data_IF_880010878743
#
_entry.id   IF_880010878743
#
_cell.length_a   1.000
_cell.length_b   1.000
_cell.length_c   1.000
_cell.angle_alpha   90.00
_cell.angle_beta   90.00
_cell.angle_gamma   90.00
#
_symmetry.space_group_name_H-M   'P 1'
#
loop_
_entity.id
_entity.type
_entity.pdbx_description
1 polymer ?
#
# COMPACT_ATOMS: atom_id res chain seq x y z
N UNK A 1 23.14 0.31 -11.64
CA UNK A 1 23.39 1.44 -10.23
C UNK A 1 22.76 0.06 -9.42
N UNK A 2 23.17 -0.18 -8.52
CA UNK A 2 22.82 -1.01 -7.55
C UNK A 2 22.31 -0.23 -6.33
N UNK A 3 20.85 -0.81 -6.66
CA UNK A 3 19.49 -0.69 -5.85
C UNK A 3 19.65 -2.13 -4.45
N UNK A 4 20.05 -1.29 -3.53
CA UNK A 4 20.07 -2.63 -2.55
C UNK A 4 18.85 -3.03 -2.48
N UNK A 5 18.30 -3.98 -2.09
CA UNK A 5 16.87 -4.29 -1.64
C UNK A 5 17.13 -4.38 -0.40
N UNK A 6 15.29 -3.80 0.33
CA UNK A 6 15.09 -3.88 1.40
C UNK A 6 14.86 -5.41 2.00
N UNK A 7 15.17 -5.39 3.40
CA UNK A 7 14.89 -6.97 4.02
C UNK A 7 13.53 -7.26 3.53
N UNK A 8 12.48 -6.76 3.23
CA UNK A 8 11.24 -7.22 2.72
C UNK A 8 11.45 -7.74 1.79
N UNK A 9 11.95 -7.05 0.70
CA UNK A 9 12.13 -7.51 -1.14
C UNK A 9 13.32 -8.86 -0.53
N UNK A 10 13.34 -9.73 -0.17
CA UNK A 10 14.81 -10.86 0.01
C UNK A 10 13.47 -11.74 -0.17
N UNK A 11 14.04 -12.29 -1.25
CA UNK A 11 13.12 -14.02 -1.75
C UNK A 11 11.54 -13.20 -2.35
N UNK A 12 11.61 -12.01 -2.40
CA UNK A 12 10.30 -11.28 -3.17
C UNK A 12 10.14 -12.22 -4.39
N UNK A 13 11.29 -12.04 -5.26
CA UNK A 13 11.94 -12.63 -6.73
C UNK A 13 10.94 -14.11 -6.76
N UNK A 14 11.46 -14.79 -6.04
CA UNK A 14 10.83 -16.30 -5.84
C UNK A 14 9.40 -16.26 -5.44
N UNK A 15 8.91 -15.89 -4.27
CA UNK A 15 7.33 -15.74 -3.88
C UNK A 15 6.59 -15.18 -5.12
N UNK A 16 6.94 -14.07 -5.63
CA UNK A 16 6.19 -13.91 -7.15
C UNK A 16 5.68 -14.86 -8.12
N UNK A 17 7.15 -15.80 -8.25
CA UNK A 17 6.81 -16.46 -9.26
C UNK A 17 5.61 -17.74 -9.12
N UNK A 18 5.75 -17.80 -7.86
CA UNK A 18 4.62 -19.03 -7.04
C UNK A 18 3.20 -18.41 -7.09
N UNK A 19 3.26 -16.84 -6.76
CA UNK A 19 2.14 -16.24 -6.33
C UNK A 19 1.47 -15.44 -7.87
N UNK A 20 1.95 -15.04 -8.93
CA UNK A 20 1.51 -14.65 -9.86
C UNK A 20 1.19 -15.58 -11.24
N UNK A 21 -0.33 -15.32 -11.37
CA UNK A 21 -0.76 -16.22 -12.80
C UNK A 21 -1.68 -17.50 -12.19
N UNK A 22 -1.73 -17.52 -10.69
CA UNK A 22 -1.96 -19.03 -10.18
C UNK A 22 -3.44 -18.62 -9.62
N UNK A 23 -4.57 -18.10 -10.36
CA UNK A 23 -5.76 -17.72 -9.48
C UNK A 23 -6.64 -19.19 -10.27
N UNK A 24 -6.02 -19.96 -9.90
CA UNK A 24 -7.08 -21.10 -9.99
C UNK A 24 -8.52 -21.24 -9.41
N UNK A 25 -9.61 -21.05 -9.99
CA UNK A 25 -10.94 -20.69 -9.27
C UNK A 25 -11.34 -19.30 -8.51
N UNK A 26 -10.23 -18.66 -9.33
CA UNK A 26 -11.29 -17.03 -8.59
C UNK A 26 -10.84 -16.00 -10.42
N UNK A 27 -11.63 -15.68 -10.43
CA UNK A 27 -11.94 -14.40 -11.46
C UNK A 27 -11.50 -13.24 -10.64
N UNK A 28 -10.43 -12.56 -11.26
CA UNK A 28 -10.00 -11.26 -10.85
C UNK A 28 -10.02 -10.10 -12.13
N UNK A 29 -10.47 -8.93 -11.70
CA UNK A 29 -10.26 -8.06 -12.63
C UNK A 29 -9.62 -6.64 -12.06
N UNK A 30 -8.87 -6.21 -12.47
CA UNK A 30 -7.56 -4.75 -12.33
C UNK A 30 -7.81 -3.71 -13.23
N UNK A 31 -8.61 -2.80 -12.95
CA UNK A 31 -8.56 -1.31 -13.36
C UNK A 31 -8.03 -0.52 -12.78
N UNK A 32 -6.95 0.33 -14.05
CA UNK A 32 -5.46 1.40 -13.14
C UNK A 32 -5.96 2.26 -14.54
N UNK A 33 -6.72 3.73 -13.76
CA UNK A 33 -6.05 4.84 -14.48
C UNK A 33 -5.01 5.88 -13.76
N UNK A 34 -3.90 6.34 -14.86
CA UNK A 34 -3.46 6.90 -14.24
C UNK A 34 -3.50 8.61 -14.82
N UNK A 35 -3.71 9.61 -14.23
CA UNK A 35 -4.04 10.51 -14.97
C UNK A 35 -3.21 11.59 -14.81
N UNK A 36 -2.28 12.46 -16.08
CA UNK A 36 -1.39 13.28 -15.85
C UNK A 36 -1.59 14.49 -14.79
N UNK A 37 -2.64 14.33 -14.19
CA UNK A 37 -2.47 15.55 -13.15
C UNK A 37 -1.95 14.73 -11.44
N UNK A 38 -1.55 13.57 -11.44
CA UNK A 38 -1.01 12.63 -10.82
C UNK A 38 -2.09 12.30 -9.51
N UNK A 39 -2.62 11.82 -10.19
CA UNK A 39 -3.95 10.79 -10.09
C UNK A 39 -3.90 10.06 -10.10
N UNK A 40 -4.32 8.80 -9.46
CA UNK A 40 -4.34 7.31 -9.60
C UNK A 40 -4.94 6.99 -9.15
N UNK A 41 -6.01 5.95 -9.68
CA UNK A 41 -7.18 5.45 -8.98
C UNK A 41 -7.15 3.66 -9.69
N UNK A 42 -7.08 2.54 -8.61
CA UNK A 42 -6.61 1.72 -9.27
C UNK A 42 -8.34 0.81 -8.78
N UNK A 43 -8.69 -0.12 -9.08
CA UNK A 43 -10.54 -0.32 -8.78
C UNK A 43 -9.59 -1.95 -8.59
N UNK A 44 -9.86 -2.84 -7.97
CA UNK A 44 -9.84 -4.43 -8.70
C UNK A 44 -11.11 -5.48 -7.71
N UNK A 45 -11.71 -6.29 -8.21
CA UNK A 45 -12.63 -6.87 -8.51
C UNK A 45 -12.42 -8.68 -8.17
N UNK A 46 -12.85 -8.98 -7.37
CA UNK A 46 -12.21 -10.34 -7.25
C UNK A 46 -13.35 -11.40 -6.78
N UNK A 47 -14.15 -12.19 -7.45
CA UNK A 47 -14.72 -13.55 -7.39
C UNK A 47 -14.32 -15.03 -7.06
N UNK A 48 -15.04 -15.51 -6.23
CA UNK A 48 -14.44 -17.03 -5.43
C UNK A 48 -15.18 -17.38 -6.34
N UNK A 49 -15.05 -18.31 -6.72
CA UNK A 49 -15.70 -19.30 -7.24
C UNK A 49 -16.21 -20.71 -6.08
N UNK A 50 -15.29 -20.97 -5.17
CA UNK A 50 -15.16 -21.74 -4.19
C UNK A 50 -16.21 -21.68 -3.02
N UNK A 51 -16.72 -19.86 -2.81
CA UNK A 51 -17.10 -19.90 -1.60
C UNK A 51 -18.10 -18.86 -1.98
N UNK A 52 -18.20 -18.65 -3.39
CA UNK A 52 -19.46 -17.52 -3.72
C UNK A 52 -19.16 -16.46 -3.65
N UNK A 53 -18.17 -15.84 -2.75
CA UNK A 53 -17.92 -14.51 -2.58
C UNK A 53 -17.59 -13.63 -3.07
N UNK A 54 -17.72 -12.56 -3.34
CA UNK A 54 -17.29 -11.07 -3.73
C UNK A 54 -17.04 -9.94 -3.18
N UNK A 55 -15.58 -10.03 -3.60
CA UNK A 55 -14.78 -8.55 -2.81
C UNK A 55 -14.47 -7.75 -4.09
N UNK A 56 -14.15 -6.16 -3.34
CA UNK A 56 -13.67 -5.36 -4.01
C UNK A 56 -13.35 -4.54 -3.43
N UNK A 57 -12.28 -3.85 -3.99
CA UNK A 57 -11.37 -3.00 -3.78
C UNK A 57 -10.70 -1.38 -4.11
N UNK A 58 -10.89 -0.45 -4.06
CA UNK A 58 -10.73 0.58 -4.38
C UNK A 58 -9.35 1.65 -3.64
N UNK A 59 -8.87 1.06 -4.45
CA UNK A 59 -7.18 2.68 -4.42
C UNK A 59 -7.23 3.95 -4.83
N UNK A 60 -7.35 4.81 -4.26
CA UNK A 60 -7.01 6.36 -4.70
C UNK A 60 -5.37 6.76 -4.05
N UNK A 61 -4.74 7.00 -5.03
CA UNK A 61 -3.80 7.42 -4.92
C UNK A 61 -3.54 9.01 -5.04
N UNK A 62 -2.89 9.93 -4.65
CA UNK A 62 -2.77 11.61 -5.14
C UNK A 62 -1.44 11.62 -4.86
N UNK A 63 -0.51 12.18 -5.77
CA UNK A 63 0.69 12.63 -5.92
C UNK A 63 0.82 14.35 -5.89
N UNK A 64 1.51 14.70 -4.96
CA UNK A 64 1.94 16.14 -4.72
C UNK A 64 3.82 16.18 -5.78
N UNK A 65 3.60 16.32 -6.39
CA UNK A 65 5.27 16.09 -7.00
C UNK A 65 6.14 17.31 -6.22
N UNK A 66 5.20 18.53 -6.21
CA UNK A 66 6.23 19.68 -5.49
C UNK A 66 6.46 19.49 -4.44
N UNK A 67 5.77 18.78 -3.45
CA UNK A 67 5.76 18.65 -1.62
C UNK A 67 6.52 17.01 -1.55
N UNK A 68 6.88 16.29 -2.86
CA UNK A 68 7.12 14.97 -2.27
C UNK A 68 6.15 14.31 -1.50
N UNK A 69 5.19 14.48 -1.79
CA UNK A 69 3.98 14.25 -0.58
C UNK A 69 3.07 12.96 -1.99
N UNK A 70 2.67 12.35 -0.94
CA UNK A 70 1.68 11.12 -1.80
C UNK A 70 0.76 10.76 -0.36
N UNK A 71 -0.86 11.01 -0.62
CA UNK A 71 -1.73 10.37 -0.28
C UNK A 71 -2.38 9.35 -1.07
N UNK A 72 -2.42 8.31 -0.22
CA UNK A 72 -2.94 7.12 -0.67
C UNK A 72 -4.39 6.92 0.14
N UNK A 73 -5.41 6.58 -0.14
CA UNK A 73 -6.80 6.21 0.52
C UNK A 73 -7.14 4.69 -0.16
N UNK A 74 -7.63 3.77 1.00
CA UNK A 74 -8.17 2.38 0.64
C UNK A 74 -9.37 2.32 0.42
N UNK A 75 -10.56 1.61 -0.25
CA UNK A 75 -11.59 1.18 0.33
C UNK A 75 -11.72 -0.21 -0.28
N UNK A 76 -12.36 -0.84 0.44
CA UNK A 76 -12.51 -2.44 0.42
C UNK A 76 -14.16 -2.48 0.84
N UNK A 77 -14.95 -3.66 -0.19
CA UNK A 77 -16.13 -3.89 0.44
C UNK A 77 -16.24 -4.60 2.12
N UNK A 78 -15.53 -5.11 2.67
CA UNK A 78 -15.51 -5.27 4.19
C UNK A 78 -15.48 -3.88 4.82
N UNK A 79 -15.99 -3.22 4.33
CA UNK A 79 -15.87 -1.90 5.21
C UNK A 79 -14.90 -1.24 5.91
N UNK A 80 -13.25 -1.61 5.12
CA UNK A 80 -12.27 -0.85 5.89
C UNK A 80 -11.92 0.31 4.95
N UNK A 81 -11.35 1.48 5.46
CA UNK A 81 -10.93 2.67 4.78
C UNK A 81 -9.75 2.82 5.60
N UNK A 82 -8.24 2.58 4.72
CA UNK A 82 -6.67 2.34 5.20
C UNK A 82 -6.62 4.14 4.28
N UNK A 83 -5.78 4.96 5.06
CA UNK A 83 -5.33 6.07 4.23
C UNK A 83 -4.16 6.09 4.95
N UNK A 84 -2.72 6.23 3.88
CA UNK A 84 -1.52 6.22 3.76
C UNK A 84 -1.33 7.83 3.62
N UNK A 85 -0.57 8.56 3.90
CA UNK A 85 0.18 9.38 3.71
C UNK A 85 1.87 8.92 3.71
N UNK A 86 2.56 9.78 2.79
CA UNK A 86 3.81 9.23 2.34
C UNK A 86 4.27 10.96 2.23
N UNK A 87 5.91 10.91 2.70
CA UNK A 87 6.78 12.07 2.58
C UNK A 87 8.04 11.27 2.19
N UNK A 88 8.41 11.45 0.99
CA UNK A 88 9.74 11.57 0.57
C UNK A 88 10.65 12.63 -0.19
N UNK A 89 11.87 12.63 0.20
CA UNK A 89 13.02 13.14 -0.04
C UNK A 89 13.18 14.59 0.50
N UNK A 90 12.08 15.08 1.30
CA UNK A 90 12.29 16.73 1.94
C UNK A 90 12.95 16.61 3.38
N UNK A 91 12.67 16.15 4.24
CA UNK A 91 13.57 16.20 5.22
C UNK A 91 14.87 15.72 4.87
N UNK A 92 15.46 14.61 4.63
CA UNK A 92 16.69 14.70 3.77
C UNK A 92 16.32 13.96 2.82
N UNK A 93 17.96 13.35 1.97
CA UNK A 93 17.56 12.72 0.53
C UNK A 93 17.46 11.61 1.12
N UNK A 94 17.19 10.54 0.24
CA UNK A 94 16.59 9.38 0.80
C UNK A 94 15.74 8.72 1.72
N UNK A 95 15.07 9.88 2.88
CA UNK A 95 14.48 9.32 3.75
C UNK A 95 12.80 9.36 3.20
N UNK A 96 12.12 8.53 3.20
CA UNK A 96 11.09 8.29 3.22
C UNK A 96 10.14 7.96 4.78
N UNK A 97 9.25 9.02 5.06
CA UNK A 97 8.43 8.50 6.55
C UNK A 97 7.23 8.13 5.41
N UNK A 98 6.26 7.48 6.33
CA UNK A 98 4.68 6.88 6.00
C UNK A 98 4.10 6.68 7.14
N UNK A 99 2.97 7.52 7.53
CA UNK A 99 1.82 7.46 8.11
C UNK A 99 0.97 6.73 7.52
N UNK A 100 0.32 5.31 8.05
CA UNK A 100 -0.39 4.98 7.69
C UNK A 100 -1.35 4.83 8.97
N UNK A 101 -2.88 4.89 8.31
CA UNK A 101 -4.09 4.93 9.46
C UNK A 101 -4.97 3.55 8.77
N UNK A 102 -5.86 2.79 9.57
CA UNK A 102 -6.78 1.69 8.70
C UNK A 102 -8.07 1.96 9.89
N UNK A 103 -9.47 2.45 9.39
CA UNK A 103 -10.12 2.29 10.01
C UNK A 103 -11.64 1.66 9.72
N UNK A 104 -12.04 0.51 10.55
CA UNK A 104 -13.39 -0.30 10.12
C UNK A 104 -14.57 0.49 10.96
N UNK A 105 -15.27 0.91 9.92
CA UNK A 105 -16.36 1.20 10.05
C UNK A 105 -17.51 0.45 11.04
N UNK A 106 -16.81 -0.83 10.81
CA UNK A 106 -18.31 -1.91 11.67
C UNK A 106 -17.54 -2.21 13.23
N UNK A 107 -16.51 -1.41 13.63
CA UNK A 107 -16.30 -1.55 14.84
C UNK A 107 -15.26 -1.09 15.56
N UNK A 108 -15.49 0.74 14.38
CA UNK A 108 -14.55 1.60 14.91
C UNK A 108 -13.71 1.50 15.45
N UNK A 109 -13.02 0.13 15.27
CA UNK A 109 -11.39 0.21 15.62
C UNK A 109 -10.42 0.61 14.46
N UNK A 110 -9.36 1.57 15.59
CA UNK A 110 -8.42 2.33 14.59
C UNK A 110 -6.68 1.98 14.94
N UNK A 111 -6.33 1.52 14.02
CA UNK A 111 -4.70 0.90 14.07
C UNK A 111 -3.81 2.17 13.19
N UNK A 112 -2.79 3.13 13.99
CA UNK A 112 -2.07 3.52 12.70
C UNK A 112 -0.81 3.19 13.03
N UNK A 113 -0.08 2.99 12.10
CA UNK A 113 1.50 2.69 11.51
C UNK A 113 2.36 3.75 11.31
N UNK A 114 3.17 4.17 12.04
CA UNK A 114 4.35 5.40 11.51
C UNK A 114 5.45 4.02 10.96
N UNK A 115 6.05 4.79 9.77
CA UNK A 115 7.15 3.77 9.26
C UNK A 115 8.08 5.14 8.54
N UNK A 116 9.00 4.53 9.20
CA UNK A 116 10.48 5.42 8.58
C UNK A 116 11.61 4.34 7.56
N UNK A 117 11.58 4.79 6.53
CA UNK A 117 12.62 4.49 5.90
C UNK A 117 13.40 5.24 5.91
N UNK A 118 15.01 4.95 5.50
CA UNK A 118 16.19 5.85 5.03
C UNK A 118 17.27 4.90 4.04
N UNK A 119 17.46 5.32 3.18
CA UNK A 119 18.21 4.68 2.18
C UNK A 119 19.18 6.04 1.52
N UNK A 120 20.67 5.59 1.56
CA UNK A 120 21.87 6.13 1.02
C UNK A 120 22.80 5.21 0.78
N UNK A 121 23.50 5.25 -0.43
CA UNK A 121 23.68 4.47 -1.72
C UNK A 121 23.73 3.27 -1.29
N UNK A 122 24.61 2.34 -0.39
CA UNK A 122 24.47 0.87 -0.36
C UNK A 122 23.79 0.54 1.32
N UNK A 123 23.66 1.69 2.35
CA UNK A 123 22.50 1.64 3.34
C UNK A 123 21.49 2.13 3.31
N UNK A 124 20.30 0.53 3.78
CA UNK A 124 19.21 1.28 3.84
C UNK A 124 18.30 0.64 5.55
N UNK A 125 17.66 1.38 6.02
CA UNK A 125 17.38 1.24 7.02
C UNK A 125 15.94 1.37 6.94
N UNK A 126 14.85 0.63 7.87
CA UNK A 126 13.50 0.91 8.25
C UNK A 126 13.07 0.04 9.76
N UNK A 127 12.19 0.93 9.86
CA UNK A 127 11.47 1.32 11.18
C UNK A 127 10.19 1.59 11.11
N UNK A 128 9.43 0.73 12.07
CA UNK A 128 7.88 1.05 12.30
C UNK A 128 7.59 0.35 13.35
N UNK A 129 6.34 1.60 13.88
CA UNK A 129 5.98 1.70 15.06
C UNK A 129 4.32 1.80 14.83
N UNK A 130 3.89 0.63 15.48
CA UNK A 130 2.46 0.28 15.53
C UNK A 130 1.34 0.98 16.65
N UNK A 131 1.02 1.36 16.38
CA UNK A 131 -0.16 2.06 17.74
C UNK A 131 -1.82 1.34 17.61
N UNK A 132 -2.05 0.91 18.53
CA UNK A 132 -3.56 0.31 18.48
C UNK A 132 -4.35 1.02 19.58
N UNK A 133 -5.43 1.86 19.13
CA UNK A 133 -7.04 2.74 19.75
C UNK A 133 -8.25 1.20 19.86
N UNK A 134 -8.36 0.96 20.71
CA UNK A 134 -9.57 0.49 20.59
C UNK A 134 -10.58 1.53 21.30
N UNK A 135 -11.52 2.03 20.44
CA UNK A 135 -12.69 2.77 21.44
C UNK A 135 -13.88 2.19 22.02
#
# INVERSE_FOLDING_TARGET
>A
MCNTPTYYDLGKATKDVFNKGYGIRMVKIDLRIKSCSGVEFSTSGHAYANTGKVSGNIETKYKVYNYGLTFTQKWNTDNTLGTEISLENKLAEGLKLTFDTLFLWNTGKKNGKLKASFKNGLFQSWNSHHFYSTG
#
